data_IF_166307157604
#
_entry.id   IF_166307157604
#
_cell.length_a   1.000
_cell.length_b   1.000
_cell.length_c   1.000
_cell.angle_alpha   90.00
_cell.angle_beta   90.00
_cell.angle_gamma   90.00
#
_symmetry.space_group_name_H-M   'P 1'
#
loop_
_entity.id
_entity.type
_entity.pdbx_description
1 polymer ?
#
# COMPACT_ATOMS: atom_id res chain seq x y z
N UNK A 1 71.74 -12.37 30.22
CA UNK A 1 71.22 -12.61 29.25
C UNK A 1 69.78 -12.22 28.94
N UNK A 2 68.93 -11.50 28.18
CA UNK A 2 68.16 -11.01 27.63
C UNK A 2 66.36 -11.34 28.26
N UNK A 3 66.56 -9.52 28.76
CA UNK A 3 65.47 -9.34 29.32
C UNK A 3 64.45 -8.05 29.11
N UNK A 4 65.34 -7.35 28.11
CA UNK A 4 65.01 -5.89 28.01
C UNK A 4 63.86 -5.86 26.75
N UNK A 5 63.58 -6.89 26.02
CA UNK A 5 62.31 -6.89 24.71
C UNK A 5 61.18 -7.32 25.15
N UNK A 6 61.13 -7.80 25.88
CA UNK A 6 59.45 -8.24 26.48
C UNK A 6 58.54 -6.97 27.28
N UNK A 7 59.27 -6.33 27.68
CA UNK A 7 58.85 -5.12 28.13
C UNK A 7 57.94 -3.38 27.01
N UNK A 8 58.96 -3.76 26.44
CA UNK A 8 58.60 -2.99 25.40
C UNK A 8 57.74 -2.78 24.49
N UNK A 9 57.24 -4.84 24.27
CA UNK A 9 55.87 -5.23 23.36
C UNK A 9 54.80 -4.55 24.12
N UNK A 10 54.87 -4.92 25.95
CA UNK A 10 53.36 -4.48 25.98
C UNK A 10 52.98 -3.13 26.37
N UNK A 11 53.93 -2.13 25.81
CA UNK A 11 53.59 -0.25 26.06
C UNK A 11 52.85 -0.73 24.40
N UNK A 12 53.62 -0.95 23.61
CA UNK A 12 53.16 -1.09 21.61
C UNK A 12 51.84 -1.48 22.21
N UNK A 13 50.75 -2.09 22.55
CA UNK A 13 49.53 -2.66 22.76
C UNK A 13 48.84 -1.59 23.74
N UNK A 14 49.54 -0.50 24.69
CA UNK A 14 48.63 0.15 24.98
C UNK A 14 48.57 1.47 24.96
N UNK A 15 48.84 1.97 23.52
CA UNK A 15 48.81 3.31 23.20
C UNK A 15 47.59 3.26 22.04
N UNK A 16 47.15 2.32 21.59
CA UNK A 16 46.10 3.04 20.56
C UNK A 16 44.33 2.73 21.05
N UNK A 17 44.38 2.83 22.51
CA UNK A 17 42.79 2.82 22.59
C UNK A 17 42.71 4.22 23.57
N UNK A 18 43.24 4.99 23.01
CA UNK A 18 42.69 6.39 22.73
C UNK A 18 41.36 6.53 22.23
N UNK A 19 40.03 7.06 23.58
CA UNK A 19 38.69 7.17 22.75
C UNK A 19 39.11 8.50 22.11
N UNK A 20 38.81 8.32 20.61
CA UNK A 20 38.51 9.37 20.05
C UNK A 20 37.71 10.13 20.83
N UNK A 21 37.48 11.35 21.51
CA UNK A 21 36.71 11.95 21.63
C UNK A 21 36.00 12.87 20.76
N UNK A 22 35.11 11.93 20.03
CA UNK A 22 34.37 12.43 19.12
C UNK A 22 33.34 13.18 19.78
N UNK A 23 33.96 14.58 19.65
CA UNK A 23 33.17 15.84 19.78
C UNK A 23 32.12 15.48 19.73
N UNK A 24 31.00 15.06 20.35
CA UNK A 24 29.65 15.64 20.38
C UNK A 24 29.28 16.98 19.60
N UNK A 25 29.38 17.32 18.26
CA UNK A 25 29.52 18.50 18.10
C UNK A 25 27.89 18.70 18.05
N UNK A 26 27.78 19.74 19.81
CA UNK A 26 26.46 19.92 20.10
C UNK A 26 25.82 20.94 18.88
N UNK A 27 24.78 21.15 18.10
CA UNK A 27 24.26 22.14 18.20
C UNK A 27 25.13 23.22 16.94
N UNK A 28 25.29 22.68 15.97
CA UNK A 28 25.59 24.14 14.59
C UNK A 28 23.79 24.39 14.80
N UNK A 29 23.42 25.67 14.88
CA UNK A 29 22.02 25.86 14.28
C UNK A 29 22.62 26.27 12.80
N UNK A 30 22.29 24.78 11.85
CA UNK A 30 22.53 24.95 10.61
C UNK A 30 21.07 24.97 10.08
N UNK A 31 20.60 25.87 9.37
CA UNK A 31 19.30 25.99 8.19
C UNK A 31 18.86 24.93 7.90
N UNK A 32 18.38 23.53 8.28
CA UNK A 32 17.88 22.90 7.77
C UNK A 32 16.95 21.68 8.40
N UNK A 33 15.77 21.71 8.56
CA UNK A 33 14.63 21.44 9.39
C UNK A 33 14.42 19.98 8.97
N UNK A 34 15.72 19.39 8.70
CA UNK A 34 15.86 17.53 9.04
C UNK A 34 15.99 16.95 9.95
N UNK A 35 16.57 17.75 10.54
CA UNK A 35 16.65 16.90 12.25
C UNK A 35 16.38 17.28 13.28
N UNK A 36 15.24 17.68 13.11
CA UNK A 36 14.10 17.74 14.26
C UNK A 36 13.83 16.55 15.29
N UNK A 37 13.26 16.37 16.23
CA UNK A 37 13.05 15.12 16.62
C UNK A 37 14.02 14.06 16.93
N UNK A 38 14.97 14.38 16.29
CA UNK A 38 16.23 12.93 15.86
C UNK A 38 17.52 13.48 17.06
N UNK A 39 17.47 12.23 17.30
CA UNK A 39 18.97 11.90 18.24
C UNK A 39 20.08 11.74 17.55
N UNK A 40 20.32 10.75 16.52
CA UNK A 40 21.29 10.81 15.58
C UNK A 40 21.40 11.02 13.79
N UNK A 41 22.10 12.43 14.16
CA UNK A 41 21.53 13.02 12.64
C UNK A 41 22.63 13.13 12.19
N UNK A 42 22.99 12.99 10.63
CA UNK A 42 24.14 13.55 9.47
C UNK A 42 23.86 14.05 8.70
N UNK A 43 24.66 15.19 8.10
CA UNK A 43 24.50 16.25 7.13
C UNK A 43 23.66 15.44 5.77
N UNK A 44 24.47 14.68 5.19
CA UNK A 44 24.21 13.36 3.86
C UNK A 44 22.85 12.77 4.27
N UNK A 45 22.67 11.91 5.50
CA UNK A 45 21.73 10.64 5.12
C UNK A 45 20.46 11.58 6.44
N UNK A 46 20.35 12.93 6.92
CA UNK A 46 19.55 13.37 7.74
C UNK A 46 19.57 12.42 9.04
N UNK A 47 18.05 11.88 9.66
CA UNK A 47 18.20 11.25 10.74
C UNK A 47 18.47 9.58 10.86
N UNK A 48 19.17 9.22 11.32
CA UNK A 48 18.85 7.21 11.57
C UNK A 48 18.37 7.30 13.09
N UNK A 49 18.08 8.06 14.08
CA UNK A 49 17.65 7.73 15.10
C UNK A 49 16.97 8.48 15.36
N UNK A 50 15.51 8.27 15.89
CA UNK A 50 14.43 8.93 16.21
C UNK A 50 14.38 9.41 17.76
N UNK A 51 13.55 10.56 18.28
CA UNK A 51 13.35 10.69 19.50
C UNK A 51 12.24 9.14 19.98
N UNK A 52 11.98 9.04 21.03
CA UNK A 52 10.70 7.63 21.81
C UNK A 52 9.28 8.78 20.90
N UNK A 53 8.55 7.88 20.67
CA UNK A 53 7.56 8.10 19.93
C UNK A 53 7.28 8.78 18.17
N UNK A 54 8.54 9.46 17.99
CA UNK A 54 8.49 9.77 16.69
C UNK A 54 8.69 7.95 15.51
N UNK A 55 8.34 8.62 14.48
CA UNK A 55 8.31 7.56 13.46
C UNK A 55 9.63 7.57 12.21
N UNK A 56 10.70 7.20 12.06
CA UNK A 56 11.61 7.11 11.15
C UNK A 56 11.06 7.16 9.70
N UNK A 57 10.87 8.12 8.89
CA UNK A 57 10.79 8.49 7.47
C UNK A 57 11.53 8.65 6.52
N UNK A 58 11.86 7.75 5.87
CA UNK A 58 13.19 7.55 4.39
C UNK A 58 12.39 8.79 3.29
N UNK A 59 12.66 10.11 3.06
CA UNK A 59 12.60 10.88 2.17
C UNK A 59 13.06 11.09 1.30
N UNK A 60 12.49 10.56 -0.25
CA UNK A 60 13.70 10.86 -1.42
C UNK A 60 13.48 11.67 -2.11
N UNK A 61 14.69 12.36 -2.95
CA UNK A 61 14.23 13.35 -3.33
C UNK A 61 15.40 13.39 -4.38
N UNK A 62 15.23 12.95 -5.68
CA UNK A 62 16.21 12.62 -6.48
C UNK A 62 16.48 12.00 -6.54
N UNK A 63 17.91 11.81 -6.22
CA UNK A 63 19.11 10.33 -6.19
C UNK A 63 19.21 10.20 -4.83
N UNK A 64 18.64 11.34 -3.93
CA UNK A 64 19.13 11.57 -2.18
C UNK A 64 18.01 10.71 -1.74
N UNK A 65 18.54 9.94 -0.60
CA UNK A 65 17.55 9.61 0.41
C UNK A 65 17.92 10.14 1.57
N UNK A 66 16.97 10.34 2.48
CA UNK A 66 17.54 11.03 3.74
C UNK A 66 16.37 10.90 4.90
N UNK A 67 16.70 10.56 6.33
CA UNK A 67 15.55 9.97 7.18
C UNK A 67 15.34 11.31 7.65
N UNK A 68 13.42 11.66 7.83
CA UNK A 68 13.12 12.75 8.77
C UNK A 68 12.30 11.85 10.25
N UNK A 69 12.34 12.64 10.97
CA UNK A 69 11.00 11.94 12.26
C UNK A 69 9.86 12.44 11.79
N UNK A 70 8.71 11.88 12.28
CA UNK A 70 7.75 12.33 11.96
C UNK A 70 6.74 11.87 13.01
N UNK A 71 5.58 12.42 13.45
CA UNK A 71 4.51 12.18 14.40
C UNK A 71 3.52 10.98 13.45
N UNK A 72 3.08 11.42 12.49
CA UNK A 72 2.31 10.45 11.78
C UNK A 72 3.04 10.24 10.43
N UNK A 73 3.05 8.86 10.06
CA UNK A 73 3.19 8.97 8.77
C UNK A 73 2.40 9.37 7.78
N UNK A 74 3.40 10.15 6.23
CA UNK A 74 2.90 10.17 5.33
C UNK A 74 1.73 9.89 4.59
N UNK A 75 0.71 10.33 3.97
CA UNK A 75 -0.29 9.37 2.96
C UNK A 75 0.69 8.36 2.01
N UNK A 76 0.20 7.14 1.99
CA UNK A 76 0.91 6.22 0.97
C UNK A 76 1.87 5.36 2.15
N UNK A 77 1.77 5.46 3.44
CA UNK A 77 2.83 4.95 4.46
C UNK A 77 1.86 4.43 5.66
N UNK A 78 2.20 3.52 6.42
CA UNK A 78 1.89 3.27 7.61
C UNK A 78 2.80 3.52 8.42
N UNK A 79 2.68 3.24 10.00
CA UNK A 79 3.41 3.03 10.65
C UNK A 79 3.53 1.67 11.53
N UNK A 80 4.63 2.05 12.10
CA UNK A 80 5.09 -0.12 12.49
C UNK A 80 6.10 0.67 13.60
N UNK A 81 5.56 0.21 14.80
CA UNK A 81 6.20 -0.07 16.29
C UNK A 81 6.48 -1.06 16.65
N UNK A 82 8.07 -0.73 16.21
CA UNK A 82 9.20 -1.93 16.63
C UNK A 82 9.69 -1.51 17.84
N UNK A 83 10.85 -2.78 18.07
CA UNK A 83 11.40 -2.73 19.54
C UNK A 83 12.08 -1.53 19.41
N UNK A 84 13.32 -1.34 18.66
CA UNK A 84 14.30 -0.70 18.55
C UNK A 84 13.72 0.78 18.00
N UNK A 85 13.00 0.83 16.58
CA UNK A 85 12.73 2.17 15.90
C UNK A 85 11.29 2.23 15.28
N UNK A 86 10.25 2.73 15.81
CA UNK A 86 9.21 3.34 14.86
C UNK A 86 9.39 3.34 13.47
N UNK A 87 8.98 3.17 12.71
CA UNK A 87 9.37 3.50 11.56
C UNK A 87 8.13 3.68 10.64
N UNK A 88 7.81 4.36 9.42
CA UNK A 88 7.01 4.93 8.18
C UNK A 88 7.40 3.30 7.23
N UNK A 89 6.55 2.66 6.66
CA UNK A 89 6.95 1.58 5.70
C UNK A 89 5.35 1.82 4.52
N UNK A 90 6.14 1.78 3.37
CA UNK A 90 4.84 2.20 2.06
C UNK A 90 4.20 1.14 1.92
N UNK A 91 2.91 1.59 1.37
CA UNK A 91 1.69 0.63 1.68
C UNK A 91 2.24 -0.17 0.13
N UNK A 92 1.57 -1.37 0.10
CA UNK A 92 1.82 -1.78 -1.41
C UNK A 92 1.06 -1.23 -2.62
N UNK A 93 1.77 -1.56 -3.89
CA UNK A 93 1.68 -0.84 -4.95
C UNK A 93 0.27 -0.29 -5.54
N UNK A 94 -0.83 -1.55 -5.07
CA UNK A 94 -2.05 -1.24 -5.61
C UNK A 94 -3.07 -0.30 -4.52
N UNK A 95 -2.16 -0.23 -3.32
CA UNK A 95 -2.77 0.67 -1.97
C UNK A 95 -2.95 1.77 -2.24
N UNK A 96 -3.47 2.88 -1.72
CA UNK A 96 -3.56 4.18 -1.45
C UNK A 96 -3.30 5.01 0.15
N UNK A 97 -4.23 3.89 1.00
CA UNK A 97 -4.09 4.60 2.25
C UNK A 97 -4.22 2.71 3.42
N UNK A 98 -2.81 2.13 3.97
CA UNK A 98 -3.58 0.94 4.68
C UNK A 98 -3.14 1.49 5.81
N UNK A 99 -3.44 0.00 6.52
CA UNK A 99 -3.32 -0.17 8.19
C UNK A 99 -2.18 -0.76 8.58
N UNK A 100 -1.69 -2.11 7.72
CA UNK A 100 -0.69 -2.66 7.92
C UNK A 100 -0.17 -2.82 6.13
N UNK A 101 0.76 -3.90 6.33
CA UNK A 101 1.07 -4.60 5.13
C UNK A 101 0.36 -5.55 3.94
N UNK A 102 -0.25 -6.13 5.00
CA UNK A 102 -1.65 -6.43 4.06
C UNK A 102 -3.08 -6.65 4.14
N UNK A 103 -3.64 -5.35 4.84
CA UNK A 103 -4.71 -4.65 5.14
C UNK A 103 -4.55 -3.05 4.49
N UNK A 104 -5.25 -2.68 3.19
CA UNK A 104 -5.40 -2.12 2.46
C UNK A 104 -7.03 -1.13 3.35
N UNK A 105 -7.02 0.04 3.40
CA UNK A 105 -8.03 0.79 3.88
C UNK A 105 -8.86 1.57 2.10
N UNK A 106 -7.73 1.88 1.60
CA UNK A 106 -8.34 2.59 0.41
C UNK A 106 -7.68 2.42 -1.04
N UNK A 107 -7.67 1.54 -1.98
CA UNK A 107 -7.13 1.12 -3.31
C UNK A 107 -6.97 2.35 -3.88
N UNK A 108 -6.00 2.48 -5.00
CA UNK A 108 -6.06 3.39 -6.07
C UNK A 108 -6.57 3.41 -6.99
N UNK A 109 -7.23 4.29 -7.79
CA UNK A 109 -7.82 3.89 -8.66
C UNK A 109 -8.07 3.06 -9.71
N UNK A 110 -9.00 2.07 -10.21
CA UNK A 110 -9.20 1.11 -10.91
C UNK A 110 -8.87 0.12 -10.00
N UNK A 111 -8.77 0.10 -8.97
CA UNK A 111 -8.88 -1.22 -7.90
C UNK A 111 -10.08 -1.46 -6.98
N UNK A 112 -10.88 -2.55 -7.08
CA UNK A 112 -11.54 -2.53 -6.21
C UNK A 112 -11.09 -3.43 -4.78
N UNK A 113 -11.60 -2.92 -3.14
CA UNK A 113 -11.56 -3.18 -2.30
C UNK A 113 -12.24 -4.50 -2.40
N UNK A 114 -11.42 -5.72 -1.16
CA UNK A 114 -12.15 -6.68 -0.83
C UNK A 114 -11.21 -7.58 0.32
N UNK A 115 -11.79 -7.64 1.09
CA UNK A 115 -11.21 -8.13 2.63
C UNK A 115 -9.85 -7.64 2.38
N UNK A 116 -9.46 -6.50 2.41
CA UNK A 116 -8.37 -5.86 2.95
C UNK A 116 -7.40 -5.37 2.02
N UNK A 117 -8.13 -6.33 0.22
CA UNK A 117 -6.71 -6.25 -0.55
C UNK A 117 -7.36 -5.72 -1.78
N UNK A 118 -6.12 -5.09 -2.64
CA UNK A 118 -6.96 -4.52 -3.79
C UNK A 118 -6.56 -5.41 -4.79
N UNK A 119 -7.93 -5.72 -5.77
CA UNK A 119 -8.05 -6.25 -6.93
C UNK A 119 -8.15 -5.69 -8.27
N UNK A 120 -7.95 -6.12 -9.26
CA UNK A 120 -8.33 -5.56 -10.75
C UNK A 120 -9.65 -5.82 -10.69
N UNK A 121 -10.43 -6.73 -10.52
CA UNK A 121 -11.80 -7.10 -10.71
C UNK A 121 -12.54 -8.00 -9.43
N UNK A 122 -13.27 -7.83 -9.02
CA UNK A 122 -13.85 -8.77 -7.66
C UNK A 122 -14.31 -10.16 -8.18
N UNK A 123 -13.84 -10.85 -7.08
CA UNK A 123 -13.89 -12.05 -7.17
C UNK A 123 -15.05 -12.80 -7.84
N UNK A 124 -15.19 -14.42 -7.55
CA UNK A 124 -16.37 -15.15 -8.25
C UNK A 124 -17.16 -15.10 -6.67
N UNK A 125 -18.91 -14.66 -6.62
CA UNK A 125 -19.28 -14.53 -6.06
C UNK A 125 -19.55 -13.19 -5.01
N UNK A 126 -18.81 -12.54 -5.73
CA UNK A 126 -18.98 -10.70 -5.15
C UNK A 126 -19.43 -9.92 -6.70
N UNK A 127 -19.79 -8.79 -6.19
CA UNK A 127 -20.41 -7.55 -7.45
C UNK A 127 -19.68 -6.52 -6.87
N UNK A 128 -18.94 -5.81 -8.30
CA UNK A 128 -18.23 -4.66 -8.03
C UNK A 128 -19.46 -3.42 -7.77
N UNK A 129 -19.48 -2.84 -6.30
CA UNK A 129 -20.03 -1.75 -6.25
C UNK A 129 -19.17 -0.45 -7.22
N UNK A 130 -20.11 0.14 -8.02
CA UNK A 130 -19.01 1.31 -8.62
C UNK A 130 -19.09 2.67 -8.03
N UNK A 131 -19.67 2.69 -6.93
CA UNK A 131 -19.88 3.97 -6.39
C UNK A 131 -18.82 4.10 -5.22
N UNK A 132 -19.00 2.87 -4.40
CA UNK A 132 -17.88 2.45 -3.19
C UNK A 132 -16.52 2.19 -3.54
N UNK A 133 -16.70 1.55 -4.98
CA UNK A 133 -15.20 0.75 -5.15
C UNK A 133 -14.88 0.00 -4.69
N UNK A 134 -15.75 -1.33 -4.00
CA UNK A 134 -15.47 -2.31 -3.40
C UNK A 134 -16.73 -3.31 -3.75
N UNK A 135 -15.97 -4.31 -3.49
CA UNK A 135 -16.59 -6.09 -4.17
C UNK A 135 -17.60 -6.04 -2.53
N UNK A 136 -18.83 -6.36 -3.05
CA UNK A 136 -19.88 -6.75 -2.03
C UNK A 136 -20.29 -8.48 -2.60
N UNK A 137 -20.33 -9.03 -0.85
CA UNK A 137 -20.63 -10.51 -1.16
C UNK A 137 -22.57 -10.07 -1.33
N UNK A 138 -22.57 -11.41 -2.01
CA UNK A 138 -24.37 -11.30 -2.60
C UNK A 138 -25.06 -11.44 -1.23
N UNK A 139 -25.28 -10.55 -0.40
CA UNK A 139 -26.46 -11.05 0.97
C UNK A 139 -27.79 -12.17 0.38
N UNK A 140 -27.80 -13.21 1.03
CA UNK A 140 -29.03 -13.91 1.02
C UNK A 140 -30.40 -13.13 1.56
N UNK A 141 -30.76 -12.22 0.30
CA UNK A 141 -31.67 -11.31 1.08
C UNK A 141 -32.69 -10.41 -0.44
N UNK A 142 -31.49 -10.20 -1.44
CA UNK A 142 -32.08 -9.45 -2.63
C UNK A 142 -32.26 -10.56 -3.57
N UNK A 143 -33.50 -10.83 -3.44
CA UNK A 143 -34.51 -10.98 -4.72
C UNK A 143 -35.03 -10.12 -5.52
N UNK A 144 -33.28 -10.33 -6.32
CA UNK A 144 -33.50 -9.36 -7.97
C UNK A 144 -35.15 -10.18 -8.40
N UNK A 145 -36.13 -9.83 -8.41
CA UNK A 145 -37.09 -10.34 -9.00
C UNK A 145 -36.68 -10.59 -10.38
N UNK A 146 -36.60 -11.51 -10.69
CA UNK A 146 -35.98 -12.49 -12.08
C UNK A 146 -37.69 -11.74 -13.08
N UNK A 147 -37.71 -11.06 -13.41
CA UNK A 147 -38.42 -10.62 -14.81
C UNK A 147 -38.01 -11.61 -15.51
N UNK A 148 -38.97 -12.93 -15.19
CA UNK A 148 -39.16 -13.90 -16.43
C UNK A 148 -39.86 -12.84 -17.27
N UNK A 149 -39.03 -12.28 -18.67
CA UNK A 149 -39.77 -12.32 -19.90
C UNK A 149 -40.87 -13.20 -20.47
N UNK A 150 -41.91 -13.15 -20.29
CA UNK A 150 -42.73 -14.38 -20.25
C UNK A 150 -42.80 -14.04 -21.66
N UNK A 151 -42.71 -14.92 -22.53
CA UNK A 151 -42.75 -14.77 -24.06
C UNK A 151 -44.15 -14.49 -24.36
N UNK A 152 -44.79 -13.22 -25.21
CA UNK A 152 -45.78 -13.35 -25.77
C UNK A 152 -46.80 -14.29 -26.53
N UNK A 153 -47.66 -15.01 -25.44
CA UNK A 153 -48.41 -16.18 -26.87
C UNK A 153 -48.61 -15.21 -28.05
N UNK A 154 -47.92 -15.19 -28.85
CA UNK A 154 -48.96 -14.81 -30.54
C UNK A 154 -49.94 -15.76 -30.40
N UNK A 155 -50.88 -14.97 -30.55
CA UNK A 155 -52.15 -15.35 -30.83
C UNK A 155 -52.71 -16.05 -32.11
N UNK A 156 -52.49 -16.76 -32.38
CA UNK A 156 -52.57 -17.70 -33.94
C UNK A 156 -53.83 -17.25 -34.63
N UNK A 157 -53.64 -16.79 -35.68
CA UNK A 157 -54.71 -16.43 -36.67
C UNK A 157 -55.33 -18.08 -37.04
N UNK A 158 -56.99 -17.69 -36.75
CA UNK A 158 -57.45 -18.72 -37.45
C UNK A 158 -57.90 -18.72 -38.80
N UNK A 159 -57.42 -20.04 -39.34
CA UNK A 159 -57.34 -20.62 -40.81
C UNK A 159 -59.18 -20.55 -41.40
N UNK A 160 -59.14 -19.98 -42.37
CA UNK A 160 -60.28 -20.52 -43.29
C UNK A 160 -59.86 -21.13 -44.36
N UNK A 161 -60.52 -22.50 -45.04
CA UNK A 161 -59.82 -22.96 -45.83
C UNK A 161 -61.08 -22.14 -47.14
N UNK A 162 -60.52 -21.58 -48.18
CA UNK A 162 -61.82 -21.76 -49.68
C UNK A 162 -61.22 -22.98 -50.23
N UNK A 163 -62.60 -23.28 -51.44
CA UNK A 163 -62.38 -25.00 -51.52
C UNK A 163 -62.38 -24.50 -52.97
N UNK A 164 -61.71 -25.46 -54.02
CA UNK A 164 -61.64 -25.42 -55.21
C UNK A 164 -62.89 -25.46 -56.12
N UNK A 165 -62.75 -24.17 -57.02
CA UNK A 165 -64.07 -24.61 -58.13
C UNK A 165 -63.50 -24.38 -59.35
N UNK A 166 -63.30 -25.59 -60.13
CA UNK A 166 -63.02 -25.87 -61.50
C UNK A 166 -63.76 -25.20 -62.77
N UNK A 167 -63.38 -24.69 -63.88
CA UNK A 167 -63.89 -25.09 -65.12
C UNK A 167 -63.88 -23.55 -65.69
N UNK A 168 -63.19 -23.54 -66.89
CA UNK A 168 -63.39 -23.48 -68.39
C UNK A 168 -63.25 -22.85 -69.33
N UNK A 169 -62.76 -22.60 -70.02
CA UNK A 169 -63.01 -21.67 -71.37
C UNK A 169 -61.66 -20.34 -71.37
N UNK A 170 -61.05 -20.05 -72.31
CA UNK A 170 -61.19 -19.97 -74.24
C UNK A 170 -60.73 -19.04 -74.68
N UNK A 171 -59.83 -18.86 -75.52
CA UNK A 171 -59.68 -18.12 -76.74
C UNK A 171 -58.17 -18.46 -77.24
#
# INVERSE_FOLDING_TARGET
MRAPLCLLLLVAHAVDMLPLNRRKKQVGAGQGGNCTGCVICSEENGCSTCQQRLFLFIRREGIRQYGKCVHDCPPGYFGIRGQEVNRCKKCGATCESCFSQDFCIQCKRRFYLYKGKCLPTCPPGTTAQQSTRECQERSPGQKKGRREQRPRKDRKPDRKPDRPQAARQGQ
#
